data_IF_194298978095
#
_entry.id   IF_194298978095
#
_cell.length_a   1.000
_cell.length_b   1.000
_cell.length_c   1.000
_cell.angle_alpha   90.00
_cell.angle_beta   90.00
_cell.angle_gamma   90.00
#
_symmetry.space_group_name_H-M   'P 1'
#
loop_
_entity.id
_entity.type
_entity.pdbx_description
1 polymer ?
#
# COMPACT_ATOMS: atom_id res chain seq x y z
N UNK A 1 23.75 7.38 -4.65
CA UNK A 1 23.47 8.45 -4.58
C UNK A 1 23.65 8.94 -3.01
N UNK A 2 22.78 7.99 -2.40
CA UNK A 2 23.32 8.32 -0.66
C UNK A 2 24.86 8.17 -0.49
N UNK A 3 25.81 7.37 -0.80
CA UNK A 3 27.04 7.66 -0.26
C UNK A 3 27.69 8.67 -0.91
N UNK A 4 27.11 9.40 -2.30
CA UNK A 4 27.81 10.42 -3.23
C UNK A 4 27.60 11.81 -2.30
N UNK A 5 26.33 11.57 -1.63
CA UNK A 5 26.20 12.94 -0.88
C UNK A 5 27.07 13.11 0.58
N UNK A 6 26.67 12.05 1.20
CA UNK A 6 27.94 11.84 2.61
C UNK A 6 29.21 12.01 1.96
N UNK A 7 29.81 11.52 1.13
CA UNK A 7 31.01 11.95 0.47
C UNK A 7 30.78 13.11 0.44
N UNK A 8 30.11 13.67 -0.01
CA UNK A 8 30.39 15.72 -0.26
C UNK A 8 30.03 16.30 1.06
N UNK A 9 29.23 15.83 2.13
CA UNK A 9 29.24 16.14 3.17
C UNK A 9 30.07 16.62 4.26
N UNK A 10 31.14 14.89 4.19
CA UNK A 10 32.15 14.94 4.89
C UNK A 10 33.64 15.63 4.37
N UNK A 11 33.56 15.81 2.80
CA UNK A 11 34.49 16.99 2.09
C UNK A 11 34.21 18.18 2.78
N UNK A 12 32.82 18.30 2.72
CA UNK A 12 32.37 20.32 2.95
C UNK A 12 32.44 20.18 4.53
N UNK A 13 31.93 19.60 5.57
CA UNK A 13 32.20 19.64 7.14
C UNK A 13 33.01 19.17 7.45
N UNK A 14 33.58 18.12 7.32
CA UNK A 14 34.97 17.78 8.20
C UNK A 14 36.18 18.33 7.43
N UNK A 15 36.31 18.24 6.37
CA UNK A 15 37.83 18.62 5.90
C UNK A 15 38.55 17.37 5.56
N UNK A 16 37.59 16.53 5.86
CA UNK A 16 38.78 14.73 5.23
C UNK A 16 38.94 14.93 3.89
N UNK A 17 40.10 14.98 3.50
CA UNK A 17 40.83 14.02 2.29
C UNK A 17 40.29 13.12 1.62
N UNK A 18 39.86 12.44 2.83
CA UNK A 18 39.45 10.70 1.88
C UNK A 18 38.38 10.16 2.64
N UNK A 19 37.07 10.28 2.61
CA UNK A 19 35.93 10.05 3.56
C UNK A 19 35.61 8.57 3.16
N UNK A 20 36.21 7.52 2.91
CA UNK A 20 35.90 6.57 3.03
C UNK A 20 34.74 5.82 3.61
N UNK A 21 35.26 5.73 5.37
CA UNK A 21 34.12 5.37 6.25
C UNK A 21 33.00 5.75 6.30
N UNK A 22 32.48 6.74 6.03
CA UNK A 22 31.27 7.83 5.91
C UNK A 22 30.62 7.00 4.91
N UNK A 23 31.17 7.13 3.11
CA UNK A 23 30.67 6.89 2.64
C UNK A 23 29.95 4.83 2.24
N UNK A 24 31.10 4.38 3.16
CA UNK A 24 31.28 2.98 3.41
C UNK A 24 29.72 2.53 4.52
N UNK A 25 29.61 3.22 5.10
CA UNK A 25 28.52 3.16 6.70
C UNK A 25 27.28 3.85 5.49
N UNK A 26 27.18 5.08 4.89
CA UNK A 26 25.57 5.18 4.34
C UNK A 26 25.62 4.34 2.88
N UNK A 27 26.33 3.72 2.36
CA UNK A 27 26.45 2.77 1.25
C UNK A 27 25.81 1.16 2.32
N UNK A 28 25.97 0.62 3.27
CA UNK A 28 25.64 -0.34 3.77
C UNK A 28 23.87 0.11 4.84
N UNK A 29 24.09 1.33 5.10
CA UNK A 29 22.98 1.68 5.52
C UNK A 29 21.89 1.63 4.49
N UNK A 30 22.06 2.44 3.78
CA UNK A 30 20.71 2.08 2.44
C UNK A 30 20.60 0.79 1.81
N UNK A 31 21.84 -0.62 1.56
CA UNK A 31 21.50 -1.52 1.16
C UNK A 31 20.95 -2.57 1.98
N UNK A 32 21.12 -2.06 3.70
CA UNK A 32 20.11 -2.91 4.60
C UNK A 32 18.79 -2.51 4.72
N UNK A 33 18.06 -1.19 3.82
CA UNK A 33 16.67 -0.46 4.28
C UNK A 33 16.42 -1.22 2.82
N UNK A 34 16.98 -1.46 1.57
CA UNK A 34 16.60 -1.52 0.41
C UNK A 34 16.20 -2.94 0.09
N UNK A 35 16.87 -3.80 1.41
CA UNK A 35 16.25 -5.30 1.19
C UNK A 35 15.63 -5.34 2.53
N UNK A 36 15.76 -5.07 3.57
CA UNK A 36 15.28 -5.41 5.15
C UNK A 36 14.81 -4.09 5.97
N UNK A 37 13.61 -4.60 6.51
CA UNK A 37 13.22 -3.60 7.03
C UNK A 37 13.46 -1.90 8.01
N UNK A 38 12.78 -0.89 8.72
CA UNK A 38 13.52 -0.15 9.11
C UNK A 38 14.17 -1.04 10.29
N UNK A 39 13.76 -1.57 10.98
CA UNK A 39 14.35 -2.37 12.57
C UNK A 39 15.54 -3.28 11.86
N UNK A 40 16.51 -3.54 10.48
CA UNK A 40 18.03 -3.54 10.19
C UNK A 40 18.35 -2.34 10.42
N UNK A 41 18.22 -1.76 9.90
CA UNK A 41 18.87 -0.08 9.49
C UNK A 41 19.50 0.53 11.11
N UNK A 42 17.89 0.46 11.96
CA UNK A 42 18.16 0.64 13.32
C UNK A 42 19.04 -0.32 14.14
N UNK A 43 19.07 -1.23 13.93
CA UNK A 43 19.86 -2.29 14.65
C UNK A 43 21.34 -2.39 13.94
N UNK A 44 21.65 -2.55 12.57
CA UNK A 44 22.82 -1.66 12.07
C UNK A 44 23.49 -0.84 12.72
N UNK A 45 23.04 0.20 12.71
CA UNK A 45 23.21 1.96 13.52
C UNK A 45 23.47 1.84 14.69
N UNK A 46 22.71 0.95 15.66
CA UNK A 46 22.80 0.66 16.92
C UNK A 46 24.17 -0.28 17.43
N UNK A 47 24.06 -1.06 16.49
CA UNK A 47 25.83 -1.91 16.27
C UNK A 47 26.63 -1.45 16.14
N UNK A 48 26.67 -0.57 14.98
CA UNK A 48 28.37 0.34 14.99
C UNK A 48 28.22 1.08 16.26
N UNK A 49 26.85 1.98 16.80
CA UNK A 49 27.57 2.77 18.25
C UNK A 49 27.85 1.85 19.11
N UNK A 50 27.40 0.63 19.27
CA UNK A 50 27.89 -0.17 20.25
C UNK A 50 29.44 -0.76 20.33
N UNK A 51 29.70 -0.72 18.87
CA UNK A 51 31.00 -1.25 18.63
C UNK A 51 32.41 -0.02 18.94
N UNK A 52 31.66 1.26 18.51
CA UNK A 52 32.90 2.16 18.97
C UNK A 52 32.81 2.71 20.38
N UNK A 53 31.34 2.48 21.24
CA UNK A 53 31.45 2.63 22.91
C UNK A 53 31.94 1.64 23.36
N UNK A 54 32.47 0.40 22.78
CA UNK A 54 33.19 -0.99 23.58
C UNK A 54 34.60 -0.46 22.95
N UNK A 55 35.14 -0.33 21.65
CA UNK A 55 36.31 0.34 20.98
C UNK A 55 37.28 1.23 21.95
N UNK A 56 36.61 2.20 21.91
CA UNK A 56 36.93 4.04 22.77
C UNK A 56 37.75 3.38 24.03
N UNK A 57 36.81 3.16 25.14
CA UNK A 57 37.34 2.49 26.28
C UNK A 57 38.50 1.35 26.71
N UNK A 58 38.54 0.60 26.11
CA UNK A 58 39.43 -0.56 25.63
C UNK A 58 40.61 0.15 24.80
N UNK A 59 40.64 0.78 24.05
CA UNK A 59 41.96 1.14 23.37
C UNK A 59 42.34 2.36 24.21
N UNK A 60 41.64 2.88 25.61
CA UNK A 60 42.17 4.52 26.52
C UNK A 60 42.81 3.16 27.30
N UNK A 61 42.32 1.92 28.12
CA UNK A 61 42.39 1.65 29.72
C UNK A 61 43.17 0.21 29.33
N UNK A 62 43.10 0.00 28.18
CA UNK A 62 44.03 -1.79 27.86
C UNK A 62 45.35 -1.42 27.81
N UNK A 63 46.23 -2.05 28.32
CA UNK A 63 47.65 -2.57 27.69
C UNK A 63 48.05 -2.49 26.37
N UNK A 64 49.11 -2.48 25.68
CA UNK A 64 48.81 -2.70 24.27
C UNK A 64 49.65 -3.99 23.59
N UNK A 65 48.56 -5.06 22.82
CA UNK A 65 48.67 -5.88 22.80
C UNK A 65 47.74 -7.26 22.32
N UNK A 66 47.73 -8.14 22.14
CA UNK A 66 47.36 -9.15 21.82
C UNK A 66 45.78 -9.66 22.49
N UNK A 67 46.32 -9.44 23.88
CA UNK A 67 45.13 -9.21 24.90
C UNK A 67 44.41 -8.41 24.85
N UNK A 68 44.62 -7.41 24.33
CA UNK A 68 43.75 -5.86 24.12
C UNK A 68 42.40 -6.30 23.18
N UNK A 69 43.16 -6.62 21.94
CA UNK A 69 42.38 -6.81 20.58
C UNK A 69 41.15 -8.11 20.74
N UNK A 70 42.29 -8.70 21.49
CA UNK A 70 41.18 -10.72 22.16
C UNK A 70 39.85 -9.81 23.13
N UNK A 71 40.26 -9.09 23.60
CA UNK A 71 39.21 -8.55 24.67
C UNK A 71 38.25 -7.74 23.77
N UNK A 72 38.70 -6.74 23.21
CA UNK A 72 37.24 -6.28 22.67
C UNK A 72 36.86 -6.76 21.35
N UNK A 73 37.40 -7.86 20.57
CA UNK A 73 36.31 -8.57 19.76
C UNK A 73 36.23 -9.91 20.41
N UNK A 74 36.02 -10.22 21.72
CA UNK A 74 35.40 -11.18 22.22
C UNK A 74 34.23 -10.69 23.18
N UNK A 75 34.48 -9.28 23.73
CA UNK A 75 33.69 -8.21 23.89
C UNK A 75 32.32 -7.68 23.08
N UNK A 76 32.62 -7.16 21.88
CA UNK A 76 31.75 -7.21 20.78
C UNK A 76 31.31 -8.44 20.22
N UNK A 77 31.72 -9.20 20.33
CA UNK A 77 31.19 -10.43 19.84
C UNK A 77 30.10 -11.10 20.66
N UNK A 78 30.23 -10.94 22.03
CA UNK A 78 29.48 -11.25 23.01
C UNK A 78 28.16 -10.24 23.50
N UNK A 79 27.87 -8.68 22.95
CA UNK A 79 26.93 -8.24 22.80
C UNK A 79 27.05 -8.24 21.93
N UNK A 80 27.07 -8.78 20.29
CA UNK A 80 26.53 -9.19 19.12
C UNK A 80 25.50 -10.78 19.27
N UNK A 81 26.00 -11.25 20.29
CA UNK A 81 25.30 -12.79 20.46
C UNK A 81 23.69 -12.30 20.98
N UNK A 82 23.95 -10.88 21.88
CA UNK A 82 21.79 -10.35 21.92
C UNK A 82 21.58 -10.51 20.92
N UNK A 83 19.93 -11.15 21.39
CA UNK A 83 18.97 -11.17 20.72
C UNK A 83 18.35 -10.07 20.01
N UNK A 84 18.83 -8.75 20.60
CA UNK A 84 17.99 -7.49 19.85
C UNK A 84 18.72 -7.35 18.51
N UNK A 85 19.62 -8.29 17.94
CA UNK A 85 20.35 -7.38 17.03
C UNK A 85 20.56 -8.57 15.32
N UNK A 86 20.10 -9.63 15.56
CA UNK A 86 20.05 -10.18 14.83
C UNK A 86 21.09 -10.50 13.89
N UNK A 87 20.77 -11.18 12.50
CA UNK A 87 21.90 -11.10 11.29
C UNK A 87 22.49 -10.51 11.28
N UNK A 88 22.70 -9.10 11.97
CA UNK A 88 23.50 -8.11 11.71
C UNK A 88 24.53 -7.73 12.60
N UNK A 89 24.33 -8.38 13.53
CA UNK A 89 25.63 -8.43 14.75
C UNK A 89 26.52 -8.56 14.11
N UNK A 90 26.88 -9.36 12.92
CA UNK A 90 28.32 -9.58 12.24
C UNK A 90 29.13 -8.36 12.88
N UNK A 91 28.79 -7.27 12.43
CA UNK A 91 29.22 -5.69 11.78
C UNK A 91 29.58 -5.45 12.79
N UNK A 92 28.96 -5.42 14.21
CA UNK A 92 29.77 -4.88 15.69
C UNK A 92 30.98 -5.39 15.89
N UNK A 93 31.74 -6.51 15.84
CA UNK A 93 32.81 -6.59 15.83
C UNK A 93 33.79 -6.35 14.65
N UNK A 94 33.14 -5.87 13.27
CA UNK A 94 34.29 -5.27 12.72
C UNK A 94 34.35 -4.03 12.54
N UNK A 95 33.42 -3.22 12.98
CA UNK A 95 33.73 -1.95 13.55
C UNK A 95 34.13 -1.74 14.60
N UNK A 96 33.83 -2.28 16.10
CA UNK A 96 34.59 -2.45 17.13
C UNK A 96 36.45 -2.69 16.72
N UNK A 97 37.02 -3.94 16.12
CA UNK A 97 38.29 -3.64 15.66
C UNK A 97 38.61 -2.47 14.55
N UNK A 98 38.19 -1.86 13.99
CA UNK A 98 38.67 -0.88 12.77
C UNK A 98 38.78 0.31 13.86
N UNK A 99 37.67 0.63 14.52
CA UNK A 99 37.74 1.53 15.59
C UNK A 99 38.81 1.80 16.65
N UNK A 100 38.97 0.56 17.25
CA UNK A 100 40.48 -0.59 18.25
C UNK A 100 41.30 -0.03 17.27
N UNK A 101 41.40 -0.17 16.15
CA UNK A 101 42.93 -0.11 15.52
C UNK A 101 43.60 1.70 15.50
N UNK A 102 42.37 2.19 14.83
CA UNK A 102 42.33 3.35 14.94
C UNK A 102 42.93 4.45 15.97
N UNK A 103 42.32 4.37 17.24
CA UNK A 103 42.41 4.64 18.17
C UNK A 103 43.87 4.49 19.10
N UNK A 104 44.39 3.34 18.51
CA UNK A 104 46.16 2.78 18.75
C UNK A 104 47.11 3.28 17.68
N UNK A 105 47.00 3.30 17.01
CA UNK A 105 47.42 4.25 15.54
C UNK A 105 48.19 5.63 16.20
N UNK A 106 47.74 5.91 16.96
CA UNK A 106 48.49 7.61 17.77
C UNK A 106 47.78 8.76 16.84
N UNK A 107 46.90 9.01 16.52
CA UNK A 107 45.99 10.02 16.33
C UNK A 107 44.72 10.21 16.75
N UNK A 108 44.96 10.41 18.13
CA UNK A 108 43.87 10.95 18.83
C UNK A 108 42.91 12.12 18.46
N UNK A 109 43.38 13.18 17.83
CA UNK A 109 42.71 14.13 17.36
C UNK A 109 41.81 13.49 15.72
N UNK A 110 42.39 12.21 14.95
CA UNK A 110 41.66 11.76 14.34
C UNK A 110 40.52 10.83 14.30
N UNK A 111 40.09 10.32 15.57
CA UNK A 111 39.10 9.85 16.62
C UNK A 111 37.89 10.79 16.19
N UNK A 112 38.43 11.98 16.68
CA UNK A 112 36.98 12.92 16.80
C UNK A 112 36.56 12.56 15.19
N UNK A 113 37.04 12.91 14.03
CA UNK A 113 36.87 13.20 12.92
C UNK A 113 36.40 11.51 12.17
N UNK A 114 36.82 10.66 12.48
CA UNK A 114 36.50 9.30 12.31
C UNK A 114 35.01 8.48 13.06
N UNK A 115 34.97 9.46 14.48
CA UNK A 115 33.68 9.46 14.77
C UNK A 115 32.42 9.90 13.73
N UNK A 116 32.72 11.38 13.89
CA UNK A 116 31.98 12.37 13.24
C UNK A 116 31.95 11.51 11.77
N UNK A 117 32.44 10.93 11.16
CA UNK A 117 32.27 10.69 9.63
C UNK A 117 31.29 9.65 9.97
N UNK A 118 31.38 8.41 10.94
CA UNK A 118 30.22 7.36 10.99
C UNK A 118 28.91 7.89 11.05
N UNK A 119 29.44 8.93 12.69
CA UNK A 119 27.89 9.50 12.40
C UNK A 119 27.22 10.15 11.04
N UNK A 120 28.09 11.20 10.77
CA UNK A 120 27.32 11.89 9.14
C UNK A 120 26.73 10.82 8.54
N UNK A 121 27.57 9.51 7.65
CA UNK A 121 27.45 8.37 7.30
C UNK A 121 26.14 7.86 7.78
N UNK A 122 25.92 7.73 8.89
CA UNK A 122 24.67 7.02 10.33
C UNK A 122 23.52 7.87 9.40
N UNK A 123 23.32 9.61 9.65
CA UNK A 123 22.70 10.36 9.59
C UNK A 123 22.05 10.48 8.45
N UNK A 124 23.30 10.73 6.91
CA UNK A 124 22.42 10.81 5.93
C UNK A 124 21.84 9.22 5.04
N UNK A 125 22.50 8.30 5.72
CA UNK A 125 21.84 7.02 5.37
C UNK A 125 20.66 6.51 5.82
N UNK A 126 20.64 6.99 7.27
CA UNK A 126 18.75 6.86 7.71
C UNK A 126 18.32 8.25 6.76
N UNK A 127 18.43 9.64 6.68
CA UNK A 127 18.08 10.54 6.20
C UNK A 127 17.21 9.86 4.72
N UNK A 128 18.83 9.64 3.72
CA UNK A 128 18.04 8.82 2.38
C UNK A 128 17.36 7.06 2.56
N UNK A 129 17.61 6.92 3.38
CA UNK A 129 17.00 6.05 3.75
C UNK A 129 15.13 6.32 4.11
N UNK A 130 14.62 7.27 4.84
CA UNK A 130 13.79 7.92 5.27
C UNK A 130 12.90 8.28 4.18
N UNK A 131 13.52 8.71 3.26
CA UNK A 131 13.38 9.32 2.04
C UNK A 131 12.89 8.65 0.94
N UNK A 132 13.44 7.32 0.85
CA UNK A 132 13.12 6.04 -0.03
C UNK A 132 12.20 5.13 -0.03
N UNK A 133 11.72 5.25 1.90
CA UNK A 133 11.23 4.25 2.42
C UNK A 133 9.74 4.24 2.37
N UNK A 134 8.99 5.60 2.05
CA UNK A 134 7.62 5.87 1.87
C UNK A 134 7.50 5.96 0.26
N UNK A 135 8.38 5.90 -0.40
CA UNK A 135 8.45 5.73 -1.72
C UNK A 135 8.10 4.06 -2.20
N UNK A 136 8.31 3.30 -1.81
CA UNK A 136 8.63 1.77 -1.76
C UNK A 136 6.83 1.31 -1.65
N UNK A 137 6.47 1.65 -0.33
CA UNK A 137 5.09 0.52 0.35
C UNK A 137 3.91 1.61 0.10
N UNK A 138 3.87 3.12 -0.83
CA UNK A 138 2.64 3.64 -1.96
C UNK A 138 3.18 2.71 -2.79
N UNK A 139 3.68 2.58 -3.62
CA UNK A 139 3.63 1.60 -5.06
C UNK A 139 3.10 0.30 -4.80
N UNK A 140 3.67 -0.54 -3.30
CA UNK A 140 3.26 -1.23 -2.83
C UNK A 140 1.76 -1.49 -3.04
N UNK A 141 1.02 -0.73 -2.14
CA UNK A 141 -0.10 -0.66 -1.69
C UNK A 141 -0.96 -0.28 -3.15
N UNK A 142 -0.61 0.72 -4.18
CA UNK A 142 -1.03 1.23 -5.18
C UNK A 142 -1.54 -0.40 -5.92
N UNK A 143 -0.02 -1.03 -5.94
CA UNK A 143 -0.37 -2.37 -6.76
C UNK A 143 -1.12 -3.45 -6.71
N UNK A 144 -1.15 -3.02 -4.67
CA UNK A 144 -2.68 -4.39 -4.29
C UNK A 144 -3.13 -3.74 -5.04
N UNK A 145 -4.15 -2.52 -4.53
CA UNK A 145 -5.41 -2.36 -4.69
C UNK A 145 -5.79 -2.64 -6.16
N UNK A 146 -4.69 -1.94 -7.01
CA UNK A 146 -5.07 -2.66 -8.50
C UNK A 146 -5.35 -3.76 -8.95
N UNK A 147 -4.45 -5.16 -7.96
CA UNK A 147 -5.01 -5.92 -8.23
C UNK A 147 -6.57 -6.70 -7.60
N UNK A 148 -5.95 -5.84 -6.65
CA UNK A 148 -8.13 -6.37 -6.24
C UNK A 148 -8.86 -5.76 -6.94
N UNK A 149 -9.04 -4.66 -7.54
CA UNK A 149 -9.76 -4.00 -8.47
C UNK A 149 -9.67 -5.06 -9.66
N UNK A 150 -8.75 -5.41 -10.04
CA UNK A 150 -8.52 -6.28 -11.23
C UNK A 150 -9.34 -7.62 -11.06
N UNK A 151 -9.00 -8.09 -10.18
CA UNK A 151 -9.69 -9.43 -9.39
C UNK A 151 -11.22 -9.55 -9.65
N UNK A 152 -11.72 -8.13 -8.69
CA UNK A 152 -13.30 -8.07 -7.91
C UNK A 152 -13.99 -8.05 -9.46
N UNK A 153 -13.42 -6.86 -10.73
CA UNK A 153 -13.76 -6.95 -12.08
C UNK A 153 -13.83 -7.97 -12.64
N UNK A 154 -12.96 -9.06 -12.89
CA UNK A 154 -12.65 -10.30 -13.45
C UNK A 154 -13.60 -11.37 -12.83
N UNK A 155 -14.16 -11.31 -11.42
CA UNK A 155 -15.17 -12.18 -10.90
C UNK A 155 -16.30 -11.86 -10.80
N UNK A 156 -16.69 -10.52 -11.33
CA UNK A 156 -18.23 -9.86 -11.81
C UNK A 156 -18.21 -10.14 -13.35
N UNK A 157 -17.01 -10.48 -14.27
CA UNK A 157 -17.15 -10.76 -15.05
C UNK A 157 -17.68 -12.37 -15.55
N UNK A 158 -16.83 -12.78 -14.59
CA UNK A 158 -16.89 -14.43 -14.70
C UNK A 158 -18.11 -15.14 -14.12
N UNK A 159 -18.55 -14.16 -12.99
CA UNK A 159 -20.38 -14.54 -12.59
C UNK A 159 -21.17 -13.53 -14.13
N UNK A 160 -21.13 -12.84 -14.90
CA UNK A 160 -21.94 -13.00 -15.93
C UNK A 160 -21.96 -13.77 -16.85
N UNK A 161 -20.94 -14.17 -17.22
CA UNK A 161 -20.66 -15.27 -17.73
C UNK A 161 -21.04 -16.73 -17.06
N UNK A 162 -21.20 -17.25 -16.17
CA UNK A 162 -21.98 -17.75 -15.35
C UNK A 162 -23.47 -17.91 -15.73
N UNK A 163 -23.88 -16.79 -15.58
CA UNK A 163 -25.49 -16.64 -15.60
C UNK A 163 -26.10 -16.64 -17.11
N UNK A 164 -25.02 -16.00 -18.33
CA UNK A 164 -25.67 -15.90 -19.45
C UNK A 164 -25.14 -17.53 -19.86
N UNK A 165 -24.23 -17.65 -19.77
CA UNK A 165 -23.68 -19.48 -20.01
C UNK A 165 -24.76 -21.06 -19.27
N UNK A 166 -25.55 -20.26 -18.31
CA UNK A 166 -26.65 -21.06 -17.88
C UNK A 166 -25.40 -22.17 -16.86
N UNK A 167 -24.46 -21.92 -16.70
CA UNK A 167 -24.18 -22.40 -15.58
C UNK A 167 -23.32 -22.00 -14.54
N UNK A 168 -22.74 -23.03 -13.40
CA UNK A 168 -22.74 -22.13 -11.56
C UNK A 168 -21.37 -21.72 -11.90
N UNK A 169 -21.29 -20.42 -10.55
CA UNK A 169 -20.20 -19.19 -10.90
C UNK A 169 -19.14 -20.07 -10.37
N UNK A 170 -18.83 -21.62 -9.64
CA UNK A 170 -17.45 -22.55 -9.48
C UNK A 170 -17.16 -23.02 -10.07
N UNK A 171 -17.80 -23.62 -11.23
CA UNK A 171 -17.33 -24.09 -12.52
C UNK A 171 -16.82 -23.16 -13.39
N UNK A 172 -17.03 -22.07 -13.54
CA UNK A 172 -16.29 -21.06 -14.57
C UNK A 172 -15.33 -20.13 -13.42
N UNK A 173 -15.23 -19.89 -12.21
CA UNK A 173 -14.31 -19.38 -12.03
C UNK A 173 -13.51 -20.16 -10.95
N UNK A 174 -13.51 -21.63 -10.90
CA UNK A 174 -12.97 -22.46 -10.42
C UNK A 174 -13.55 -22.44 -8.69
N UNK A 175 -13.41 -23.60 -7.81
CA UNK A 175 -13.83 -23.70 -6.55
C UNK A 175 -13.03 -22.81 -5.32
N UNK A 176 -12.22 -22.09 -5.67
CA UNK A 176 -11.59 -21.35 -4.60
C UNK A 176 -11.40 -19.82 -5.04
N UNK A 177 -12.39 -19.41 -6.01
CA UNK A 177 -12.37 -17.93 -6.56
C UNK A 177 -12.79 -17.24 -5.09
N UNK A 178 -13.68 -17.45 -4.22
CA UNK A 178 -13.75 -16.87 -3.17
C UNK A 178 -12.74 -16.44 -2.09
N UNK A 179 -11.75 -17.62 -2.04
CA UNK A 179 -10.42 -17.65 -1.15
C UNK A 179 -9.48 -16.45 -1.78
N UNK A 180 -9.66 -16.79 -2.93
CA UNK A 180 -8.49 -16.17 -3.99
C UNK A 180 -9.08 -14.42 -3.90
N UNK A 181 -10.41 -14.34 -3.73
CA UNK A 181 -11.21 -12.59 -3.39
C UNK A 181 -10.38 -12.46 -1.59
N UNK A 182 -10.75 -12.96 -1.14
CA UNK A 182 -10.47 -12.86 0.56
C UNK A 182 -9.28 -12.60 0.88
N UNK A 183 -8.58 -13.19 0.11
CA UNK A 183 -6.47 -13.65 0.04
C UNK A 183 -6.04 -11.77 0.19
N UNK A 184 -6.46 -11.39 -1.17
CA UNK A 184 -7.23 -10.38 -2.42
C UNK A 184 -7.05 -9.57 -0.77
N UNK A 185 -8.09 -9.36 -0.91
CA UNK A 185 -8.55 -8.00 0.32
C UNK A 185 -7.45 -7.80 1.56
N UNK A 186 -7.31 -9.18 2.01
CA UNK A 186 -6.59 -9.04 3.01
C UNK A 186 -4.82 -8.25 2.98
N UNK A 187 -4.69 -9.30 2.14
CA UNK A 187 -3.12 -8.10 1.01
C UNK A 187 -3.29 -7.20 1.02
N UNK A 188 -4.34 -6.62 0.41
CA UNK A 188 -4.93 -5.30 0.21
C UNK A 188 -4.81 -4.13 1.52
N UNK A 189 -5.56 -4.83 2.57
CA UNK A 189 -5.45 -4.31 3.98
C UNK A 189 -4.13 -4.01 4.62
N UNK A 190 -3.39 -5.02 4.44
CA UNK A 190 -1.92 -4.62 5.66
C UNK A 190 -0.98 -4.08 4.36
N UNK A 191 -1.20 -4.19 3.30
CA UNK A 191 -0.70 -2.88 2.22
C UNK A 191 -0.85 -1.51 2.42
N UNK A 192 -1.87 -1.69 1.88
CA UNK A 192 -2.67 0.29 2.54
C UNK A 192 -2.51 0.73 4.20
N UNK A 193 -2.24 -0.17 4.96
CA UNK A 193 -2.34 0.48 6.29
C UNK A 193 -0.35 0.36 6.70
N UNK A 194 0.47 -0.63 6.18
CA UNK A 194 1.72 -0.39 6.00
C UNK A 194 1.93 0.67 5.73
N UNK A 195 1.07 1.25 4.18
CA UNK A 195 1.64 2.52 3.32
C UNK A 195 1.06 3.75 4.24
N UNK A 196 0.11 3.87 5.18
CA UNK A 196 -0.38 4.74 6.04
C UNK A 196 0.70 5.57 7.31
N UNK A 197 1.17 3.79 7.50
CA UNK A 197 1.96 4.11 9.09
C UNK A 197 3.35 4.80 8.60
N UNK A 198 3.94 4.28 6.94
CA UNK A 198 5.18 4.93 6.55
C UNK A 198 4.75 6.02 6.36
N UNK A 199 3.44 6.61 5.77
CA UNK A 199 2.92 8.12 5.46
C UNK A 199 3.16 8.99 6.70
N UNK A 200 2.47 8.51 8.08
CA UNK A 200 2.62 9.25 9.07
C UNK A 200 3.68 9.60 9.89
N UNK A 201 4.96 8.65 9.96
CA UNK A 201 6.50 9.40 9.65
C UNK A 201 7.17 9.82 8.67
N UNK A 202 6.75 10.73 7.48
CA UNK A 202 6.58 11.06 6.70
C UNK A 202 6.83 12.78 6.57
N UNK A 203 8.18 13.25 6.42
CA UNK A 203 8.02 14.55 6.61
C UNK A 203 8.34 15.47 4.90
N UNK A 204 8.07 14.84 4.05
CA UNK A 204 7.93 14.89 2.68
C UNK A 204 6.58 15.27 2.37
N UNK A 205 6.34 16.76 1.94
CA UNK A 205 5.08 17.12 1.46
C UNK A 205 4.34 16.65 0.53
N UNK A 206 5.54 15.96 -0.40
CA UNK A 206 4.69 15.02 -1.82
C UNK A 206 3.93 13.39 -1.56
N UNK A 207 4.30 13.43 -0.31
CA UNK A 207 3.37 12.26 -0.19
C UNK A 207 2.39 12.22 0.34
N UNK A 208 2.30 13.30 0.74
CA UNK A 208 0.75 13.84 1.31
C UNK A 208 -0.22 14.33 0.50
N UNK A 209 0.60 14.49 -1.30
CA UNK A 209 -0.21 14.54 -2.27
C UNK A 209 -0.52 13.13 -3.34
N UNK A 210 -0.14 12.12 -2.55
CA UNK A 210 -0.27 10.86 -3.44
C UNK A 210 -1.63 9.63 -2.27
N UNK A 211 -2.01 10.74 -1.11
CA UNK A 211 -2.61 10.08 -0.74
C UNK A 211 -4.65 9.96 -1.49
N UNK A 212 -4.35 10.53 -2.49
CA UNK A 212 -5.70 10.50 -3.70
C UNK A 212 -6.12 8.94 -3.56
N UNK A 213 -4.74 8.20 -4.12
CA UNK A 213 -4.16 6.91 -4.63
C UNK A 213 -4.62 5.90 -3.64
N UNK A 214 -4.63 5.90 -2.08
CA UNK A 214 -4.52 5.19 -1.26
C UNK A 214 -5.82 5.65 -0.01
N UNK A 215 -6.42 5.73 -0.29
CA UNK A 215 -8.07 6.30 0.34
C UNK A 215 -8.55 5.01 0.90
N UNK A 216 -8.34 4.86 2.49
CA UNK A 216 -8.95 4.07 3.58
C UNK A 216 -11.12 3.79 2.60
N UNK A 217 -11.00 4.81 2.60
CA UNK A 217 -12.29 4.72 2.03
C UNK A 217 -12.40 3.72 0.13
N UNK A 218 -11.76 3.79 -0.83
CA UNK A 218 -11.69 2.83 -1.52
C UNK A 218 -11.45 1.87 -1.01
N UNK A 219 -10.47 1.37 -0.11
CA UNK A 219 -10.28 -0.06 -0.03
C UNK A 219 -11.64 -0.57 1.26
N UNK A 220 -12.54 0.24 1.69
CA UNK A 220 -13.38 -0.30 2.26
C UNK A 220 -14.47 -0.62 1.23
N UNK A 221 -14.99 0.04 0.24
CA UNK A 221 -15.71 0.08 -0.57
C UNK A 221 -15.77 -1.60 -1.93
N UNK A 222 -14.10 -1.61 -2.17
CA UNK A 222 -13.85 -3.01 -2.74
C UNK A 222 -14.00 -3.75 -1.49
N UNK A 223 -14.30 -3.86 -0.55
CA UNK A 223 -14.41 -4.74 0.52
C UNK A 223 -15.58 -5.19 1.27
N UNK A 224 -16.55 -3.70 0.44
CA UNK A 224 -17.95 -4.26 0.46
C UNK A 224 -18.04 -4.67 -0.14
N UNK A 225 -17.87 -4.11 -1.49
CA UNK A 225 -18.40 -5.25 -2.98
C UNK A 225 -17.74 -6.39 -3.42
N UNK A 226 -16.80 -6.33 -2.57
CA UNK A 226 -15.85 -7.95 -2.42
C UNK A 226 -16.66 -9.01 -2.04
N UNK A 227 -17.95 -8.49 -0.50
CA UNK A 227 -18.93 -9.06 0.19
C UNK A 227 -19.81 -9.50 -0.14
N UNK A 228 -20.44 -8.46 -1.36
CA UNK A 228 -21.31 -8.25 -2.09
C UNK A 228 -21.07 -9.13 -3.34
N UNK A 229 -20.07 -9.32 -3.82
CA UNK A 229 -20.10 -10.32 -5.20
C UNK A 229 -20.09 -11.84 -4.90
N UNK A 230 -19.56 -12.28 -3.05
CA UNK A 230 -19.49 -13.40 -2.85
C UNK A 230 -21.21 -13.97 -2.41
N UNK A 231 -21.63 -12.48 -1.41
CA UNK A 231 -23.15 -13.22 -1.19
C UNK A 231 -24.11 -13.41 -2.75
N UNK A 232 -22.97 -12.85 -3.52
CA UNK A 232 -24.43 -13.00 -5.05
C UNK A 232 -24.17 -14.33 -5.74
N UNK A 233 -22.78 -14.97 -5.96
CA UNK A 233 -22.11 -15.95 -5.75
C UNK A 233 -22.64 -17.25 -5.31
N UNK A 234 -22.53 -17.05 -4.15
CA UNK A 234 -23.31 -18.34 -3.26
C UNK A 234 -24.78 -18.58 -3.88
N UNK A 235 -25.79 -17.58 -3.84
CA UNK A 235 -26.98 -17.39 -4.55
C UNK A 235 -27.16 -18.16 -5.79
N UNK A 236 -25.85 -17.92 -6.52
CA UNK A 236 -25.98 -18.56 -7.70
C UNK A 236 -25.93 -19.85 -7.70
N UNK A 237 -24.47 -20.16 -7.12
CA UNK A 237 -24.24 -21.72 -6.65
C UNK A 237 -25.41 -22.29 -6.36
N UNK A 238 -26.21 -22.06 -5.42
CA UNK A 238 -26.87 -22.67 -4.74
C UNK A 238 -28.47 -22.97 -5.58
N UNK A 239 -28.67 -21.88 -6.29
CA UNK A 239 -30.01 -21.88 -7.33
C UNK A 239 -29.51 -21.44 -8.21
N UNK A 240 -28.96 -21.93 -9.39
CA UNK A 240 -28.62 -21.42 -10.75
C UNK A 240 -29.85 -20.62 -11.24
N UNK A 241 -29.47 -19.70 -12.46
CA UNK A 241 -30.98 -19.21 -12.97
C UNK A 241 -31.89 -20.12 -14.48
N UNK A 242 -31.04 -21.13 -14.78
CA UNK A 242 -31.02 -22.39 -15.80
C UNK A 242 -32.39 -22.89 -14.78
N UNK A 243 -31.89 -23.81 -13.32
CA UNK A 243 -33.32 -24.12 -12.88
C UNK A 243 -34.07 -23.35 -12.23
N UNK A 244 -34.27 -22.27 -12.29
CA UNK A 244 -35.64 -21.38 -12.11
C UNK A 244 -36.55 -21.45 -13.23
N UNK A 245 -35.96 -21.63 -14.71
CA UNK A 245 -36.92 -21.74 -15.51
C UNK A 245 -37.53 -23.19 -15.86
N UNK A 246 -36.92 -24.16 -14.89
CA UNK A 246 -37.78 -25.51 -14.95
C UNK A 246 -39.59 -25.92 -14.13
N UNK A 247 -40.04 -25.60 -14.13
CA UNK A 247 -41.21 -25.34 -13.25
C UNK A 247 -42.45 -25.08 -13.90
N UNK A 248 -43.71 -25.85 -13.88
CA UNK A 248 -44.00 -27.03 -14.89
C UNK A 248 -44.75 -26.67 -15.89
N UNK A 249 -44.65 -27.52 -16.89
CA UNK A 249 -45.48 -27.60 -18.40
C UNK A 249 -46.67 -26.96 -18.77
N UNK A 250 -47.32 -26.27 -18.09
CA UNK A 250 -48.70 -26.31 -18.05
C UNK A 250 -49.28 -24.74 -18.75
N UNK A 251 -48.01 -23.82 -19.40
CA UNK A 251 -48.79 -23.02 -20.10
C UNK A 251 -47.95 -22.60 -21.34
N UNK A 252 -48.61 -22.43 -22.53
CA UNK A 252 -48.34 -22.62 -23.66
C UNK A 252 -47.88 -21.28 -24.65
N UNK A 253 -48.10 -20.72 -24.33
CA UNK A 253 -47.96 -19.26 -24.58
C UNK A 253 -47.22 -18.03 -23.78
N UNK A 254 -46.51 -18.61 -23.02
CA UNK A 254 -45.18 -17.59 -22.11
C UNK A 254 -43.91 -17.63 -22.88
N UNK A 255 -43.53 -16.48 -23.45
CA UNK A 255 -41.57 -16.16 -23.48
C UNK A 255 -41.29 -16.93 -22.45
N UNK A 256 -39.95 -17.64 -22.73
CA UNK A 256 -39.24 -18.01 -21.23
C UNK A 256 -38.37 -16.93 -20.52
N UNK A 257 -39.58 -16.58 -19.29
CA UNK A 257 -39.10 -15.43 -18.39
C UNK A 257 -37.59 -15.17 -18.01
N UNK A 258 -37.11 -16.48 -18.04
CA UNK A 258 -35.82 -16.33 -17.82
C UNK A 258 -34.58 -15.73 -19.09
N UNK A 259 -35.10 -15.68 -20.06
CA UNK A 259 -34.07 -15.16 -21.13
C UNK A 259 -34.31 -13.46 -20.63
N UNK A 260 -35.52 -13.12 -20.42
CA UNK A 260 -35.44 -11.59 -20.00
C UNK A 260 -34.92 -11.17 -18.94
N UNK A 261 -34.46 -11.58 -17.88
CA UNK A 261 -33.61 -11.32 -16.70
C UNK A 261 -32.55 -11.60 -16.52
N UNK A 262 -31.94 -12.41 -17.38
CA UNK A 262 -30.63 -12.84 -17.34
C UNK A 262 -29.64 -12.27 -18.26
N UNK A 263 -30.30 -11.36 -19.49
CA UNK A 263 -29.24 -10.79 -20.57
C UNK A 263 -28.90 -8.80 -19.59
N UNK A 264 -30.40 -8.86 -19.24
CA UNK A 264 -29.82 -7.46 -18.43
C UNK A 264 -29.45 -7.71 -16.96
N UNK A 265 -28.76 -8.63 -16.26
CA UNK A 265 -28.70 -8.46 -15.02
C UNK A 265 -26.98 -9.66 -15.63
N UNK A 266 -26.64 -9.92 -16.69
CA UNK A 266 -25.36 -9.90 -16.93
C UNK A 266 -24.59 -9.03 -17.42
N UNK A 267 -25.74 -7.93 -18.10
CA UNK A 267 -25.46 -6.86 -18.58
C UNK A 267 -24.33 -5.51 -17.28
N UNK A 268 -25.48 -5.85 -16.05
CA UNK A 268 -25.06 -5.11 -15.01
C UNK A 268 -24.09 -5.68 -14.21
N UNK A 269 -24.01 -6.74 -14.29
CA UNK A 269 -22.59 -7.43 -13.53
C UNK A 269 -21.65 -6.66 -14.37
N UNK A 270 -21.09 -6.53 -15.55
CA UNK A 270 -19.97 -6.56 -16.38
C UNK A 270 -20.41 -4.91 -16.41
N UNK A 271 -21.31 -4.04 -16.22
CA UNK A 271 -21.31 -2.64 -16.23
C UNK A 271 -20.71 -1.96 -14.54
N UNK A 272 -20.81 -3.06 -13.23
CA UNK A 272 -20.40 -3.14 -12.08
C UNK A 272 -18.66 -3.32 -12.23
N UNK A 273 -18.45 -4.53 -12.89
CA UNK A 273 -16.66 -4.48 -12.91
C UNK A 273 -16.05 -4.08 -13.72
N UNK A 274 -16.72 -2.66 -14.36
CA UNK A 274 -16.23 -1.91 -14.74
C UNK A 274 -16.24 -0.17 -14.22
N UNK A 275 -16.77 0.04 -12.92
CA UNK A 275 -17.08 0.87 -12.49
C UNK A 275 -16.17 0.19 -11.00
N UNK A 276 -15.78 -0.67 -11.15
CA UNK A 276 -14.87 -1.26 -9.82
C UNK A 276 -13.37 -1.17 -10.27
N UNK A 277 -13.40 -1.68 -11.68
CA UNK A 277 -11.83 -1.56 -12.32
C UNK A 277 -11.40 -0.16 -12.22
N UNK A 278 -12.41 0.75 -12.27
CA UNK A 278 -11.59 2.08 -12.15
C UNK A 278 -11.67 3.13 -10.97
N UNK A 279 -12.49 2.04 -10.31
CA UNK A 279 -12.35 3.04 -8.50
C UNK A 279 -11.26 3.32 -8.28
N UNK A 280 -11.09 4.64 -8.40
CA UNK A 280 -9.49 4.95 -7.81
C UNK A 280 -9.82 6.40 -7.05
N UNK A 281 -10.68 6.39 -6.44
CA UNK A 281 -10.85 7.58 -4.97
C UNK A 281 -11.15 8.72 -5.32
N UNK A 282 -10.80 9.41 -6.65
CA UNK A 282 -10.89 10.64 -7.30
C UNK A 282 -12.37 11.00 -7.76
N UNK A 283 -12.73 10.09 -8.43
CA UNK A 283 -14.18 10.54 -9.58
C UNK A 283 -14.99 9.36 -9.38
N UNK A 284 -16.41 9.21 -9.66
CA UNK A 284 -17.05 8.00 -9.99
C UNK A 284 -16.74 7.63 -11.46
N UNK A 285 -17.19 6.49 -11.70
CA UNK A 285 -16.85 6.30 -12.75
C UNK A 285 -18.37 6.65 -13.69
N UNK A 286 -17.93 7.15 -15.13
CA UNK A 286 -19.25 7.59 -15.88
C UNK A 286 -20.62 7.00 -16.38
N UNK A 287 -20.11 4.97 -16.01
CA UNK A 287 -21.21 4.55 -16.48
C UNK A 287 -22.40 4.17 -14.83
N UNK A 288 -21.66 4.42 -13.65
CA UNK A 288 -22.08 4.43 -12.50
C UNK A 288 -23.59 4.89 -12.40
N UNK A 289 -23.86 5.79 -12.83
CA UNK A 289 -25.74 6.32 -12.92
C UNK A 289 -25.90 5.43 -13.78
N UNK A 290 -25.98 5.10 -15.26
CA UNK A 290 -26.15 4.31 -15.76
C UNK A 290 -26.64 2.55 -15.42
N UNK A 291 -25.43 1.94 -14.52
CA UNK A 291 -25.62 0.75 -14.11
C UNK A 291 -27.01 1.30 -12.34
N UNK A 292 -26.93 2.13 -11.81
CA UNK A 292 -28.36 2.65 -11.44
C UNK A 292 -29.43 2.55 -11.17
N UNK A 293 -29.55 3.32 -12.85
CA UNK A 293 -30.64 3.01 -14.00
C UNK A 293 -31.49 2.07 -14.17
N UNK A 294 -30.04 0.76 -14.22
CA UNK A 294 -30.33 -0.45 -14.92
C UNK A 294 -30.63 -1.31 -13.85
N UNK A 295 -30.13 -1.21 -12.41
CA UNK A 295 -30.83 -1.51 -11.25
C UNK A 295 -32.51 -0.86 -11.06
N UNK A 296 -32.42 -0.12 -11.17
CA UNK A 296 -33.55 0.53 -10.98
C UNK A 296 -34.85 -0.03 -11.53
N UNK A 297 -34.37 -0.01 -13.20
CA UNK A 297 -35.87 -0.13 -14.13
C UNK A 297 -35.56 -2.21 -13.89
N UNK A 298 -34.60 -2.73 -13.37
CA UNK A 298 -34.72 -4.08 -13.09
C UNK A 298 -35.77 -4.47 -11.99
N UNK A 299 -35.82 -3.71 -10.91
CA UNK A 299 -36.43 -3.46 -9.86
C UNK A 299 -37.76 -3.61 -9.44
N UNK A 300 -38.38 -2.91 -10.81
CA UNK A 300 -39.34 -2.48 -11.05
C UNK A 300 -40.67 -3.58 -10.37
N UNK A 301 -41.79 -3.43 -9.93
CA UNK A 301 -42.42 -4.59 -9.20
C UNK A 301 -43.66 -4.78 -10.51
N UNK A 302 -42.97 -5.82 -10.83
CA UNK A 302 -44.02 -6.26 -11.94
C UNK A 302 -46.00 -6.80 -11.47
N UNK A 303 -46.86 -7.83 -12.08
CA UNK A 303 -47.89 -7.70 -11.16
C UNK A 303 -48.04 -9.06 -10.42
N UNK A 304 -47.09 -10.13 -10.55
CA UNK A 304 -47.28 -11.12 -9.32
C UNK A 304 -45.87 -10.93 -7.98
N UNK A 305 -46.66 -12.09 -7.51
CA UNK A 305 -45.83 -12.18 -6.26
C UNK A 305 -44.89 -13.99 -5.83
N UNK A 306 -44.53 -13.94 -6.91
CA UNK A 306 -43.77 -15.21 -7.34
C UNK A 306 -42.50 -15.77 -6.40
N UNK A 307 -42.08 -16.48 -6.15
CA UNK A 307 -40.80 -17.01 -5.23
C UNK A 307 -39.55 -16.51 -6.25
N UNK A 308 -39.65 -16.33 -7.20
CA UNK A 308 -38.57 -16.37 -8.40
C UNK A 308 -38.06 -15.05 -8.40
N UNK A 309 -39.20 -14.36 -8.25
CA UNK A 309 -39.25 -12.66 -8.14
C UNK A 309 -38.31 -12.42 -6.65
N UNK A 310 -38.43 -13.27 -5.67
CA UNK A 310 -38.37 -13.27 -4.49
C UNK A 310 -36.37 -12.85 -4.45
N UNK A 311 -36.24 -13.73 -5.02
CA UNK A 311 -34.64 -14.00 -5.35
C UNK A 311 -33.70 -13.38 -6.44
N UNK A 312 -34.79 -12.90 -7.63
CA UNK A 312 -33.78 -11.56 -8.76
C UNK A 312 -34.21 -10.37 -7.80
N UNK A 313 -34.80 -10.03 -7.04
CA UNK A 313 -34.46 -8.96 -5.83
C UNK A 313 -33.77 -9.24 -5.06
N UNK A 314 -33.33 -9.98 -4.72
CA UNK A 314 -32.23 -10.22 -3.64
C UNK A 314 -30.71 -10.09 -4.48
N UNK A 315 -30.85 -10.91 -5.25
CA UNK A 315 -29.52 -10.80 -6.60
C UNK A 315 -29.42 -8.45 -6.93
N UNK A 316 -30.48 -8.31 -7.11
CA UNK A 316 -30.72 -6.90 -7.62
C UNK A 316 -30.32 -5.61 -5.83
N UNK A 317 -30.65 -6.48 -4.81
CA UNK A 317 -30.44 -5.83 -3.72
C UNK A 317 -28.52 -5.81 -3.61
N UNK A 318 -28.23 -6.97 -3.95
CA UNK A 318 -26.63 -6.97 -3.63
C UNK A 318 -26.17 -6.39 -4.21
N UNK A 319 -26.37 -5.98 -6.53
CA UNK A 319 -25.61 -5.33 -7.06
C UNK A 319 -26.43 -3.66 -6.70
N UNK A 320 -27.35 -3.25 -5.96
CA UNK A 320 -27.47 -2.12 -5.43
C UNK A 320 -26.35 -1.13 -4.59
N UNK A 321 -26.07 -2.56 -3.28
CA UNK A 321 -25.71 -2.35 -2.12
C UNK A 321 -24.30 -2.14 -2.43
N UNK A 322 -23.44 -2.68 -4.00
CA UNK A 322 -22.29 -2.56 -4.18
C UNK A 322 -21.91 -1.14 -4.90
N UNK A 323 -22.95 -0.94 -5.31
CA UNK A 323 -22.75 0.03 -6.39
C UNK A 323 -22.90 1.38 -5.31
N UNK A 324 -23.47 1.49 -4.37
CA UNK A 324 -24.17 2.35 -3.41
C UNK A 324 -22.15 2.49 -2.37
N UNK A 325 -21.29 1.20 -2.17
CA UNK A 325 -20.37 1.34 -1.20
C UNK A 325 -19.47 2.16 -2.30
N UNK A 326 -19.68 1.77 -3.58
CA UNK A 326 -18.38 2.51 -4.81
C UNK A 326 -18.97 4.12 -4.84
N UNK A 327 -19.84 4.74 -5.00
CA UNK A 327 -20.14 6.10 -4.55
C UNK A 327 -19.86 6.84 -3.37
N UNK A 328 -20.05 5.97 -1.91
CA UNK A 328 -19.30 6.64 -0.76
C UNK A 328 -17.83 6.71 -0.74
N UNK A 329 -17.26 5.73 -1.95
CA UNK A 329 -15.26 6.30 -1.84
C UNK A 329 -15.56 7.14 -2.58
N UNK A 330 -16.21 8.29 -3.30
CA UNK A 330 -15.77 9.48 -3.88
C UNK A 330 -15.91 10.28 -2.98
N UNK A 331 -15.05 11.22 -2.78
CA UNK A 331 -14.93 12.51 -2.18
C UNK A 331 -16.00 13.78 -2.38
N UNK A 332 -16.93 13.86 -1.15
CA UNK A 332 -17.80 14.91 -1.26
C UNK A 332 -16.69 16.16 -1.89
N UNK A 333 -17.38 16.88 -2.87
CA UNK A 333 -16.67 18.04 -3.35
C UNK A 333 -16.73 19.02 -2.25
N UNK A 334 -15.18 19.33 -2.07
CA UNK A 334 -15.30 20.70 -0.75
C UNK A 334 -15.28 21.78 -1.65
N UNK A 335 -16.55 22.62 -1.01
CA UNK A 335 -17.33 23.72 -1.41
C UNK A 335 -15.80 24.23 -2.04
N UNK A 336 -15.60 25.02 -3.10
CA UNK A 336 -14.49 25.72 -3.01
C UNK A 336 -14.38 27.05 -2.34
N UNK A 337 -13.24 27.29 -1.61
CA UNK A 337 -13.09 28.26 -0.69
C UNK A 337 -13.27 29.98 -1.28
N UNK A 338 -15.13 30.53 -0.99
CA UNK A 338 -15.60 31.90 -1.95
C UNK A 338 -14.34 32.62 -2.34
N UNK A 339 -13.67 32.43 -3.47
CA UNK A 339 -13.37 33.65 -3.95
C UNK A 339 -14.20 34.94 -3.19
N UNK A 340 -13.79 35.66 -2.79
CA UNK A 340 -13.85 36.80 -2.55
C UNK A 340 -13.54 37.84 -3.60
N UNK A 341 -14.63 37.61 -4.62
CA UNK A 341 -14.19 38.94 -5.59
C UNK A 341 -14.22 40.33 -5.26
N UNK A 342 -13.22 40.46 -4.74
CA UNK A 342 -13.08 42.17 -4.54
C UNK A 342 -13.11 42.64 -6.37
N UNK A 343 -14.37 43.60 -6.17
CA UNK A 343 -14.98 43.85 -7.18
C UNK A 343 -14.12 45.00 -7.44
N UNK A 344 -13.24 44.94 -8.28
CA UNK A 344 -12.70 46.24 -9.32
C UNK A 344 -13.35 47.06 -9.51
N UNK A 345 -13.06 47.94 -8.16
CA UNK A 345 -13.66 49.29 -8.60
C UNK A 345 -13.77 50.06 -9.89
N UNK A 346 -15.00 50.21 -10.33
CA UNK A 346 -15.38 50.27 -11.59
C UNK A 346 -14.49 51.90 -11.99
N UNK A 347 -13.99 52.31 -12.78
CA UNK A 347 -13.80 53.72 -13.71
C UNK A 347 -14.44 55.21 -13.55
N UNK A 348 -14.10 55.67 -12.82
CA UNK A 348 -14.39 57.02 -12.44
C UNK A 348 -14.20 57.64 -14.27
N UNK A 349 -14.72 58.23 -14.76
CA UNK A 349 -14.60 59.34 -15.78
C UNK A 349 -13.97 60.62 -15.05
N UNK A 350 -12.66 61.19 -15.99
CA UNK A 350 -12.62 62.43 -15.69
C UNK A 350 -13.01 63.30 -16.71
N UNK A 351 -13.56 64.38 -15.40
CA UNK A 351 -14.12 65.19 -16.55
C UNK A 351 -13.00 66.03 -16.68
N UNK A 352 -13.48 66.92 -18.29
CA UNK A 352 -12.49 67.94 -18.65
C UNK A 352 -13.50 69.12 -18.09
N UNK A 353 -12.24 70.47 -17.89
CA UNK A 353 -12.49 71.38 -17.79
C UNK A 353 -11.60 72.31 -17.83
#
# INVERSE_FOLDING_TARGET
MAAGLTWQACVTLLHAPHPYVGAVAALLIVEATVVRTVTAATRYAAGCLLGVAVAVPAALYVEPGMAGLALVVFASVLLARHEFLGHHGLHLPTTALITFALVRGRHPAELVDHLAEVMLGLAFGLACSALLFPAVRVRSAERALERLRSLLAHHLDGLADAVTGRGRPREVLGPAWRHELDTAVAEARTAVDEAHESVRWNVRPTARRRRWHLDRRVLRALADVEEQVCATGRLLDEKPLVSRAETPADAIDVVPRTEGFTQPYARLLRTTALCVYDCRGGRPHPALPAARHAVARLGRPGCDPSAARAEDRNLLHHLDAALTCLTASVPTPSRPPTRRHHALSTLRPTERR
#
